data_IF_733717357681
#
_entry.id   IF_733717357681
#
_cell.length_a   1.000
_cell.length_b   1.000
_cell.length_c   1.000
_cell.angle_alpha   90.00
_cell.angle_beta   90.00
_cell.angle_gamma   90.00
#
_symmetry.space_group_name_H-M   'P 1'
#
loop_
_entity.id
_entity.type
_entity.pdbx_description
1 polymer ?
#
# COMPACT_ATOMS: atom_id res chain seq x y z
N UNK A 1 -8.37 21.04 25.39
CA UNK A 1 -8.22 22.24 24.72
C UNK A 1 -8.02 22.24 23.19
N UNK A 2 -8.65 22.77 22.91
CA UNK A 2 -9.30 22.56 21.11
C UNK A 2 -8.14 23.08 20.50
N UNK A 3 -7.69 22.85 19.84
CA UNK A 3 -7.22 22.92 18.63
C UNK A 3 -7.71 23.63 17.00
N UNK A 4 -7.73 24.48 16.61
CA UNK A 4 -8.93 25.06 15.42
C UNK A 4 -7.97 24.67 14.08
N UNK A 5 -8.91 24.01 13.30
CA UNK A 5 -8.99 23.90 11.68
C UNK A 5 -7.74 24.54 10.83
N UNK A 6 -6.69 23.10 10.32
CA UNK A 6 -6.14 23.99 9.15
C UNK A 6 -7.27 24.16 8.12
N UNK A 7 -6.81 25.93 8.15
CA UNK A 7 -7.97 26.71 7.70
C UNK A 7 -6.26 26.67 6.23
N UNK A 8 -6.67 26.08 5.16
CA UNK A 8 -6.33 26.35 3.36
C UNK A 8 -7.66 27.05 2.91
N UNK A 9 -7.53 28.76 2.82
CA UNK A 9 -8.27 29.48 1.69
C UNK A 9 -7.84 29.81 0.40
N UNK A 10 -7.76 28.67 -0.23
CA UNK A 10 -7.72 29.25 -1.70
C UNK A 10 -7.08 30.24 -2.51
N UNK A 11 -6.26 29.73 -3.98
CA UNK A 11 -6.23 30.24 -5.28
C UNK A 11 -6.36 29.48 -6.10
N UNK A 12 -7.62 29.24 -7.27
CA UNK A 12 -7.79 28.74 -8.36
C UNK A 12 -6.63 28.63 -9.10
N UNK A 13 -6.47 27.21 -10.24
CA UNK A 13 -7.23 26.59 -10.86
C UNK A 13 -6.21 25.07 -11.21
N UNK A 14 -6.80 24.42 -11.62
CA UNK A 14 -7.46 22.99 -12.37
C UNK A 14 -8.27 22.40 -12.53
N UNK A 15 -9.03 21.90 -13.10
CA UNK A 15 -10.42 21.35 -12.94
C UNK A 15 -11.54 21.25 -12.08
N UNK A 16 -12.56 21.55 -12.38
CA UNK A 16 -13.49 21.29 -11.78
C UNK A 16 -13.48 21.41 -9.96
N UNK A 17 -14.96 22.56 -10.19
CA UNK A 17 -15.93 23.00 -8.56
C UNK A 17 -14.68 23.35 -7.50
N UNK A 18 -15.44 24.16 -6.79
CA UNK A 18 -14.95 24.62 -5.02
C UNK A 18 -14.93 23.19 -4.29
N UNK A 19 -13.93 22.71 -3.64
CA UNK A 19 -13.67 21.79 -2.69
C UNK A 19 -15.13 21.89 -1.65
N UNK A 20 -16.39 21.72 -1.21
CA UNK A 20 -16.80 22.10 -0.48
C UNK A 20 -16.54 21.33 0.47
N UNK A 21 -16.08 22.58 1.32
CA UNK A 21 -15.60 22.22 2.52
C UNK A 21 -16.77 21.15 3.76
N UNK A 22 -17.83 21.37 3.14
CA UNK A 22 -19.29 20.52 4.25
C UNK A 22 -19.13 18.96 3.51
N UNK A 23 -18.59 18.62 2.71
CA UNK A 23 -18.26 17.15 2.44
C UNK A 23 -16.85 16.36 2.86
N UNK A 24 -17.15 15.64 3.16
CA UNK A 24 -16.13 15.10 3.78
C UNK A 24 -15.26 14.28 2.80
N UNK A 25 -14.10 14.60 2.74
CA UNK A 25 -13.65 14.03 1.38
C UNK A 25 -13.00 12.68 1.67
N UNK A 26 -12.60 11.46 1.36
CA UNK A 26 -11.68 10.01 1.70
C UNK A 26 -10.13 10.68 1.66
N UNK A 27 -9.77 10.90 3.27
CA UNK A 27 -7.91 10.96 3.15
C UNK A 27 -7.42 10.74 2.44
N UNK A 28 -7.49 9.66 1.65
CA UNK A 28 -6.27 8.99 0.18
C UNK A 28 -7.07 9.64 -1.00
N UNK A 29 -8.25 10.74 -1.13
CA UNK A 29 -8.20 11.08 -2.46
C UNK A 29 -7.80 12.41 -2.10
N UNK A 30 -8.14 12.92 -0.65
CA UNK A 30 -7.01 14.38 -0.49
C UNK A 30 -5.66 14.29 -0.91
N UNK A 31 -5.60 13.63 -0.14
CA UNK A 31 -4.05 13.55 -0.08
C UNK A 31 -3.35 13.52 -1.52
N UNK A 32 -3.70 12.23 -2.62
CA UNK A 32 -3.11 12.44 -3.72
C UNK A 32 -3.92 13.37 -4.70
N UNK A 33 -4.67 14.44 -4.45
CA UNK A 33 -4.85 15.39 -4.95
C UNK A 33 -4.03 16.37 -4.60
N UNK A 34 -3.72 16.51 -3.12
CA UNK A 34 -2.28 17.62 -2.67
C UNK A 34 -1.28 17.32 -3.42
N UNK A 35 -0.77 16.35 -3.35
CA UNK A 35 0.51 15.37 -3.70
C UNK A 35 0.54 16.07 -5.25
N UNK A 36 -0.20 15.66 -5.95
CA UNK A 36 -0.59 16.11 -7.39
C UNK A 36 -0.47 17.42 -7.58
N UNK A 37 -0.67 18.43 -6.51
CA UNK A 37 -0.82 20.06 -6.90
C UNK A 37 0.66 20.41 -6.71
N UNK A 38 1.12 19.93 -5.64
CA UNK A 38 2.54 20.40 -5.00
C UNK A 38 3.49 19.72 -6.07
N UNK A 39 3.50 18.50 -6.61
CA UNK A 39 4.34 17.60 -7.62
C UNK A 39 4.10 18.75 -8.97
N UNK A 40 3.21 19.23 -9.80
CA UNK A 40 2.81 19.82 -10.79
C UNK A 40 3.55 21.58 -9.98
N UNK A 41 3.59 21.94 -9.08
CA UNK A 41 4.35 23.83 -8.55
C UNK A 41 5.14 23.20 -8.75
N UNK A 42 6.17 22.14 -8.10
CA UNK A 42 7.54 21.40 -8.08
C UNK A 42 8.63 21.09 -9.56
N UNK A 43 7.48 20.58 -10.45
CA UNK A 43 7.76 20.49 -11.81
C UNK A 43 9.27 21.20 -12.63
N UNK A 44 8.70 22.48 -12.44
CA UNK A 44 10.03 23.77 -13.39
C UNK A 44 11.02 23.93 -12.33
N UNK A 45 10.94 23.41 -10.98
CA UNK A 45 12.34 23.88 -10.07
C UNK A 45 13.15 22.86 -9.93
N UNK A 46 14.33 22.65 -9.59
CA UNK A 46 15.19 21.94 -9.09
C UNK A 46 14.81 20.72 -8.13
N UNK A 47 13.77 21.23 -7.17
CA UNK A 47 12.72 20.42 -6.51
C UNK A 47 11.91 19.48 -6.98
N UNK A 48 11.96 18.98 -7.91
CA UNK A 48 10.50 18.37 -8.86
C UNK A 48 10.77 16.93 -8.62
N UNK A 49 11.46 16.57 -8.12
CA UNK A 49 11.71 14.60 -7.45
C UNK A 49 11.17 14.79 -6.03
N UNK A 50 11.23 16.23 -5.26
CA UNK A 50 10.99 16.06 -3.43
C UNK A 50 9.98 14.81 -2.50
N UNK A 51 9.36 15.50 -3.26
CA UNK A 51 8.01 14.55 -3.09
C UNK A 51 8.32 12.98 -3.13
N UNK A 52 9.05 12.58 -4.29
CA UNK A 52 8.71 10.76 -4.37
C UNK A 52 10.19 10.63 -4.07
N UNK A 53 11.20 11.27 -3.42
CA UNK A 53 12.72 11.57 -2.66
C UNK A 53 12.04 11.03 -1.24
N UNK A 54 11.70 11.73 -0.83
CA UNK A 54 11.16 11.71 0.54
C UNK A 54 10.18 10.31 0.88
N UNK A 55 9.19 10.52 0.00
CA UNK A 55 7.52 9.61 0.18
C UNK A 55 7.50 8.42 -0.84
N UNK A 56 8.41 8.44 -1.61
CA UNK A 56 8.19 7.81 -2.71
C UNK A 56 8.29 6.08 -2.48
N UNK A 57 8.09 5.60 -2.60
CA UNK A 57 8.43 4.10 -2.64
C UNK A 57 7.80 3.29 -4.35
N UNK A 58 7.91 1.74 -4.06
CA UNK A 58 7.49 1.15 -5.50
C UNK A 58 7.40 -0.16 -4.96
N UNK A 59 6.02 -0.65 -5.21
CA UNK A 59 5.24 -2.17 -5.15
C UNK A 59 5.59 -2.78 -6.58
N UNK A 60 5.34 -4.28 -6.50
CA UNK A 60 5.12 -4.74 -8.02
C UNK A 60 3.86 -5.49 -7.49
N UNK A 61 3.56 -5.57 -8.66
CA UNK A 61 1.68 -6.50 -8.73
C UNK A 61 2.90 -7.50 -9.38
N UNK A 62 2.55 -8.35 -9.12
CA UNK A 62 2.79 -9.75 -9.41
C UNK A 62 1.54 -10.88 -9.86
N UNK A 63 1.42 -11.45 -11.31
CA UNK A 63 0.87 -12.31 -11.58
C UNK A 63 1.22 -13.70 -11.77
N UNK A 64 1.22 -14.35 -11.28
CA UNK A 64 1.23 -16.23 -11.25
C UNK A 64 0.23 -16.94 -11.90
N UNK A 65 0.52 -17.52 -13.10
CA UNK A 65 -0.24 -18.20 -14.01
C UNK A 65 0.08 -19.61 -13.22
N UNK A 66 -1.16 -20.38 -12.25
CA UNK A 66 -1.81 -21.30 -11.66
C UNK A 66 -1.89 -22.61 -12.65
N UNK A 67 -2.22 -22.09 -13.88
CA UNK A 67 -2.61 -23.36 -15.09
C UNK A 67 -1.56 -24.34 -15.68
N UNK A 68 -0.42 -23.94 -15.41
CA UNK A 68 0.60 -25.46 -15.47
C UNK A 68 2.09 -24.85 -15.92
N UNK A 69 2.00 -23.24 -16.27
CA UNK A 69 3.75 -22.85 -16.67
C UNK A 69 4.23 -22.06 -15.75
N UNK A 70 3.31 -21.65 -14.59
CA UNK A 70 4.19 -21.13 -13.25
C UNK A 70 4.75 -19.53 -13.86
N UNK A 71 4.38 -18.77 -15.20
CA UNK A 71 4.86 -17.60 -15.71
C UNK A 71 4.31 -16.66 -14.77
N UNK A 72 5.52 -15.76 -13.79
CA UNK A 72 5.29 -14.94 -12.90
C UNK A 72 5.49 -13.39 -14.17
N UNK A 73 4.47 -12.75 -14.34
CA UNK A 73 4.26 -11.63 -14.71
C UNK A 73 4.46 -10.43 -13.62
N UNK A 74 5.61 -9.50 -13.89
CA UNK A 74 5.88 -8.60 -12.83
C UNK A 74 5.42 -7.37 -13.55
N UNK A 75 4.89 -6.55 -12.76
CA UNK A 75 4.60 -4.66 -12.89
C UNK A 75 4.76 -4.19 -11.90
N UNK A 76 5.62 -2.77 -12.04
CA UNK A 76 6.37 -2.45 -10.67
C UNK A 76 5.47 -0.72 -10.86
N UNK A 77 5.14 -0.13 -9.82
CA UNK A 77 4.81 0.90 -9.72
C UNK A 77 5.22 1.91 -8.49
N UNK A 78 4.74 2.94 -8.75
CA UNK A 78 5.57 3.82 -7.72
C UNK A 78 4.04 3.90 -6.72
N UNK A 79 4.16 4.11 -5.16
CA UNK A 79 3.24 5.06 -4.33
C UNK A 79 3.99 5.75 -3.51
N UNK A 80 2.88 6.68 -3.24
CA UNK A 80 3.31 7.60 -1.93
C UNK A 80 3.03 6.96 -0.57
N UNK A 81 1.95 6.21 -0.92
CA UNK A 81 0.90 5.72 0.28
C UNK A 81 0.27 4.44 0.26
N UNK A 82 0.23 3.09 1.22
CA UNK A 82 -0.08 1.98 1.17
C UNK A 82 -1.30 2.37 2.01
N UNK A 83 -2.31 1.30 1.43
CA UNK A 83 -3.67 1.73 2.03
C UNK A 83 -4.29 0.34 2.32
N UNK A 84 -4.28 0.23 3.54
CA UNK A 84 -4.00 -1.36 4.49
C UNK A 84 -5.75 -1.81 4.50
N UNK A 85 -6.27 -2.98 4.45
CA UNK A 85 -7.48 -3.29 4.84
C UNK A 85 -7.30 -3.70 6.75
N UNK A 86 -8.31 -3.27 6.92
CA UNK A 86 -8.92 -3.66 8.29
C UNK A 86 -10.07 -4.34 8.42
N UNK A 87 -11.05 -4.77 7.80
CA UNK A 87 -12.10 -5.13 7.84
C UNK A 87 -11.70 -6.91 8.78
N UNK A 88 -12.59 -6.99 9.68
CA UNK A 88 -11.78 -8.33 10.14
C UNK A 88 -10.42 -8.32 11.01
N UNK A 89 -9.65 -7.38 10.98
CA UNK A 89 -8.16 -7.09 11.30
C UNK A 89 -7.93 -6.39 12.52
N UNK A 90 -7.08 -6.91 13.56
CA UNK A 90 -7.14 -6.52 14.87
C UNK A 90 -6.40 -5.29 15.42
N UNK A 91 -4.67 -5.82 14.00
CA UNK A 91 -3.80 -4.87 14.14
C UNK A 91 -2.89 -4.86 13.00
N UNK A 92 -2.06 -3.79 13.06
CA UNK A 92 -1.40 -3.76 11.72
C UNK A 92 -0.55 -4.70 11.23
N UNK A 93 0.15 -5.85 11.91
CA UNK A 93 1.05 -7.20 11.38
C UNK A 93 -0.23 -7.91 10.57
N UNK A 94 -1.28 -7.94 10.33
CA UNK A 94 -2.68 -8.60 10.21
C UNK A 94 -3.29 -8.14 8.98
N UNK A 95 -2.89 -6.73 9.23
CA UNK A 95 -3.50 -5.86 7.51
C UNK A 95 -2.56 -6.07 6.54
N UNK A 96 -0.87 -6.33 7.14
CA UNK A 96 0.15 -6.21 6.33
C UNK A 96 0.36 -7.84 5.42
N UNK A 97 -0.22 -8.47 6.30
CA UNK A 97 -0.16 -10.73 5.99
C UNK A 97 -0.87 -10.17 5.27
N UNK A 98 -2.62 -9.22 5.27
CA UNK A 98 -3.41 -9.95 4.05
C UNK A 98 -3.09 -8.75 2.93
N UNK A 99 -2.58 -7.50 2.87
CA UNK A 99 -1.94 -6.79 1.98
C UNK A 99 -0.99 -7.41 0.90
N UNK A 100 -0.34 -8.56 0.97
CA UNK A 100 0.86 -9.02 0.27
C UNK A 100 0.11 -10.72 0.46
N UNK A 101 -0.94 -11.24 0.99
CA UNK A 101 -1.38 -12.45 0.61
C UNK A 101 -1.97 -12.22 -0.92
N UNK A 102 -1.41 -13.47 -1.85
CA UNK A 102 -2.43 -13.49 -2.97
C UNK A 102 -3.98 -13.93 -3.23
N UNK A 103 -4.29 -12.93 -4.05
CA UNK A 103 -5.63 -13.49 -4.36
C UNK A 103 -5.94 -14.22 -5.64
N UNK A 104 -6.61 -15.60 -5.65
CA UNK A 104 -7.15 -16.08 -6.58
C UNK A 104 -7.85 -15.32 -7.94
N UNK A 105 -7.38 -15.13 -9.28
CA UNK A 105 -8.22 -14.80 -10.15
C UNK A 105 -8.64 -15.92 -11.06
N UNK A 106 -9.91 -16.14 -11.65
CA UNK A 106 -10.13 -17.21 -12.41
C UNK A 106 -9.96 -16.56 -14.03
N UNK A 107 -10.02 -17.33 -14.72
CA UNK A 107 -10.58 -16.59 -16.22
C UNK A 107 -9.47 -15.66 -17.10
N UNK A 108 -8.17 -15.63 -16.42
CA UNK A 108 -7.12 -14.54 -16.87
C UNK A 108 -6.16 -15.40 -17.80
N UNK A 109 -5.89 -14.44 -19.05
CA UNK A 109 -5.71 -15.10 -20.20
C UNK A 109 -4.09 -14.98 -19.91
N UNK A 110 -3.45 -16.43 -19.95
CA UNK A 110 -1.87 -16.85 -20.15
C UNK A 110 -1.18 -16.67 -21.32
N UNK A 111 -0.15 -15.79 -21.78
CA UNK A 111 0.70 -16.05 -22.96
C UNK A 111 1.08 -17.06 -23.46
N UNK A 112 2.20 -17.77 -22.51
CA UNK A 112 2.91 -18.81 -22.10
C UNK A 112 1.60 -19.91 -22.57
N UNK A 113 0.60 -19.76 -21.92
CA UNK A 113 -0.27 -20.88 -21.82
C UNK A 113 -1.47 -21.01 -23.37
N UNK A 114 -1.26 -19.34 -23.76
CA UNK A 114 -2.27 -19.33 -24.59
C UNK A 114 -3.72 -19.41 -24.73
N UNK A 115 -4.58 -19.58 -23.11
CA UNK A 115 -5.54 -20.01 -22.55
C UNK A 115 -6.38 -19.15 -21.63
N UNK A 116 -7.48 -19.42 -20.98
CA UNK A 116 -7.35 -18.79 -19.69
C UNK A 116 -6.98 -19.73 -18.94
N UNK A 117 -6.63 -19.32 -17.99
CA UNK A 117 -6.45 -19.84 -16.41
C UNK A 117 -6.11 -19.10 -15.44
N UNK A 118 -6.32 -20.24 -13.69
CA UNK A 118 -6.33 -19.66 -12.79
C UNK A 118 -5.06 -18.55 -12.50
N UNK A 119 -4.79 -17.55 -12.29
CA UNK A 119 -3.61 -16.63 -11.97
C UNK A 119 -3.80 -16.24 -10.47
N UNK A 120 -2.56 -16.50 -9.28
CA UNK A 120 -2.92 -15.56 -8.26
C UNK A 120 -1.98 -13.88 -8.69
N UNK A 121 -3.11 -13.18 -8.24
CA UNK A 121 -2.78 -12.11 -8.22
C UNK A 121 -1.56 -11.11 -6.89
N UNK A 122 -0.87 -10.79 -6.20
CA UNK A 122 -0.33 -10.18 -5.09
C UNK A 122 0.27 -9.03 -5.79
N UNK A 123 0.37 -8.11 -4.74
CA UNK A 123 1.57 -6.79 -4.41
C UNK A 123 2.11 -6.75 -3.18
N UNK A 124 3.09 -6.63 -3.79
CA UNK A 124 4.43 -6.92 -2.77
C UNK A 124 5.10 -5.32 -2.58
N UNK A 125 5.36 -4.99 -1.38
CA UNK A 125 6.16 -3.60 -1.59
C UNK A 125 7.89 -3.83 -2.22
N UNK A 126 8.59 -3.28 -2.68
CA UNK A 126 9.73 -3.56 -3.69
C UNK A 126 11.03 -2.44 -2.93
N UNK A 127 10.54 -1.00 -3.42
CA UNK A 127 11.58 -0.16 -2.69
C UNK A 127 10.49 0.66 -1.91
N UNK A 128 11.19 0.40 -0.28
CA UNK A 128 10.71 1.44 0.36
C UNK A 128 11.45 2.66 0.79
N UNK A 129 10.37 3.72 1.27
CA UNK A 129 10.57 5.63 1.23
C UNK A 129 11.11 5.45 2.56
N UNK A 130 12.12 6.88 2.90
CA UNK A 130 12.44 7.07 3.63
C UNK A 130 11.39 7.82 4.94
N UNK A 131 9.93 8.02 4.45
CA UNK A 131 8.87 8.10 5.47
C UNK A 131 7.62 7.47 4.96
N UNK A 132 7.31 6.21 5.46
CA UNK A 132 5.87 5.88 5.02
C UNK A 132 4.66 6.18 5.28
N UNK A 133 3.77 7.06 4.05
CA UNK A 133 2.30 7.05 4.62
C UNK A 133 1.64 5.77 4.54
N UNK A 134 0.71 5.15 6.00
CA UNK A 134 -0.05 4.36 6.00
C UNK A 134 -1.67 4.75 6.24
N UNK A 135 -2.23 4.29 5.22
CA UNK A 135 -3.65 4.80 5.68
C UNK A 135 -4.35 3.27 5.90
N UNK A 136 -5.43 3.50 6.92
CA UNK A 136 -5.99 2.43 7.29
C UNK A 136 -7.84 2.63 6.55
N UNK A 137 -7.91 1.44 5.42
CA UNK A 137 -9.38 1.94 5.41
C UNK A 137 -10.55 1.44 6.14
N UNK A 138 -10.67 2.39 6.75
CA UNK A 138 -11.82 2.94 7.75
C UNK A 138 -12.97 2.72 6.87
N UNK A 139 -13.09 3.49 5.57
CA UNK A 139 -13.88 3.85 5.17
C UNK A 139 -14.25 2.72 3.86
N UNK A 140 -15.50 1.60 4.26
CA UNK A 140 -16.18 0.97 3.10
C UNK A 140 -17.66 1.18 2.73
N UNK A 141 -17.57 0.85 1.39
CA UNK A 141 -19.13 0.86 1.42
C UNK A 141 -20.01 -0.46 1.53
N UNK A 142 -20.76 -0.27 2.51
CA UNK A 142 -21.73 -1.44 2.49
C UNK A 142 -22.62 -2.05 1.39
N UNK A 143 -22.29 -3.15 0.77
CA UNK A 143 -22.77 -3.57 -0.38
C UNK A 143 -24.14 -4.15 0.06
N UNK A 144 -24.81 -4.04 1.23
CA UNK A 144 -26.56 -4.22 1.72
C UNK A 144 -27.50 -3.22 1.87
N UNK A 145 -26.64 -1.70 2.23
CA UNK A 145 -26.90 -0.60 2.40
C UNK A 145 -26.88 0.20 1.41
N UNK A 146 -25.57 0.02 0.85
CA UNK A 146 -25.52 0.93 -0.62
C UNK A 146 -24.74 2.12 0.20
N UNK A 147 -24.85 2.50 1.54
CA UNK A 147 -23.90 3.39 2.09
C UNK A 147 -22.54 3.62 2.92
N UNK A 148 -21.63 4.50 2.95
CA UNK A 148 -20.25 4.37 3.32
C UNK A 148 -20.35 4.33 4.83
N UNK A 149 -19.74 2.93 5.47
CA UNK A 149 -19.49 2.97 7.02
C UNK A 149 -18.29 3.08 7.79
N UNK A 150 -18.27 3.65 8.30
CA UNK A 150 -17.13 3.86 9.07
C UNK A 150 -16.81 2.63 10.27
N UNK A 151 -15.87 1.93 10.03
CA UNK A 151 -15.20 0.76 10.88
C UNK A 151 -14.36 1.77 12.70
N UNK A 152 -15.09 1.69 13.45
CA UNK A 152 -14.90 2.01 14.39
C UNK A 152 -14.51 0.68 15.44
N UNK A 153 -14.23 -0.62 14.69
CA UNK A 153 -12.93 -1.23 15.44
C UNK A 153 -12.00 -1.01 15.78
N UNK A 154 -11.79 -1.41 17.01
CA UNK A 154 -10.21 -0.92 17.53
C UNK A 154 -8.69 -2.20 16.74
N UNK A 155 -7.74 -1.05 16.42
CA UNK A 155 -7.10 -1.71 15.72
C UNK A 155 -5.67 -1.51 16.24
N UNK A 156 -4.88 -1.94 16.48
CA UNK A 156 -3.47 -2.20 17.17
C UNK A 156 -2.56 -1.52 15.97
N UNK A 157 -1.21 -0.99 16.20
CA UNK A 157 -0.02 -0.76 15.60
C UNK A 157 1.30 -0.09 16.55
N UNK A 158 2.32 -0.93 16.28
CA UNK A 158 3.15 -0.93 16.62
C UNK A 158 4.25 0.33 16.93
N UNK A 159 4.65 0.90 17.69
CA UNK A 159 5.09 2.07 17.83
C UNK A 159 6.57 1.58 16.73
N UNK A 160 7.27 0.59 16.83
CA UNK A 160 8.37 0.10 15.72
C UNK A 160 7.97 -1.29 14.66
N UNK A 161 8.11 -1.36 13.34
CA UNK A 161 7.57 -2.35 12.78
C UNK A 161 8.94 -2.29 11.67
N UNK A 162 8.96 -4.09 11.36
CA UNK A 162 9.84 -4.75 10.39
C UNK A 162 9.04 -5.12 8.94
N UNK A 163 9.53 -4.45 8.01
CA UNK A 163 8.65 -3.98 6.66
C UNK A 163 9.32 -5.67 5.35
N UNK A 164 10.54 -6.03 6.12
CA UNK A 164 10.98 -6.78 5.39
C UNK A 164 10.30 -8.18 5.02
N UNK A 165 9.41 -8.72 5.85
CA UNK A 165 8.14 -9.78 5.52
C UNK A 165 7.27 -9.45 4.40
N UNK A 166 7.20 -8.16 4.20
CA UNK A 166 6.51 -7.54 3.05
C UNK A 166 6.79 -7.11 1.82
N UNK A 167 8.43 -7.21 1.89
CA UNK A 167 9.12 -6.64 0.77
C UNK A 167 8.60 -8.51 -0.26
N UNK A 168 9.23 -8.06 -1.66
CA UNK A 168 9.88 -9.36 -2.74
C UNK A 168 10.47 -9.65 -2.46
N UNK A 169 11.60 -9.02 -1.67
CA UNK A 169 12.78 -9.78 -1.23
C UNK A 169 12.72 -11.01 0.04
N UNK A 170 11.92 -10.36 1.04
CA UNK A 170 11.45 -11.35 2.14
C UNK A 170 10.77 -11.90 1.98
N UNK A 171 9.32 -11.94 0.66
CA UNK A 171 8.55 -12.97 1.08
C UNK A 171 9.22 -14.43 -0.49
N UNK A 172 9.92 -13.71 -1.04
CA UNK A 172 11.30 -14.78 -2.04
C UNK A 172 12.06 -15.46 -0.77
N UNK A 173 12.52 -14.65 0.48
CA UNK A 173 13.41 -15.35 1.01
C UNK A 173 12.40 -16.52 1.86
N UNK A 174 11.24 -16.18 2.13
CA UNK A 174 10.51 -17.00 3.43
C UNK A 174 9.53 -18.18 2.55
N UNK A 175 9.85 -17.54 0.99
CA UNK A 175 9.32 -18.96 0.17
C UNK A 175 10.04 -20.54 0.20
N UNK A 176 11.60 -19.61 -0.26
CA UNK A 176 12.57 -20.26 -0.33
C UNK A 176 12.87 -20.91 1.02
N UNK A 177 12.90 -20.42 2.08
CA UNK A 177 12.78 -21.44 3.35
C UNK A 177 11.62 -22.54 3.84
N UNK A 178 10.63 -21.84 3.18
CA UNK A 178 9.57 -22.99 3.10
C UNK A 178 9.86 -24.25 2.11
N UNK A 179 10.57 -23.96 0.89
CA UNK A 179 10.90 -25.22 -0.14
C UNK A 179 12.22 -25.93 0.56
N UNK A 180 13.19 -25.10 1.38
CA UNK A 180 13.96 -25.70 1.90
C UNK A 180 13.91 -27.05 2.87
N UNK A 181 12.54 -26.87 3.59
CA UNK A 181 11.93 -27.75 4.43
C UNK A 181 12.08 -29.00 3.47
N UNK A 182 11.98 -29.49 2.51
CA UNK A 182 10.85 -29.75 1.83
C UNK A 182 12.48 -30.76 0.79
N UNK A 183 13.51 -29.85 0.57
CA UNK A 183 14.34 -29.62 -0.61
C UNK A 183 15.57 -29.19 -0.07
N UNK A 184 16.54 -30.34 0.45
CA UNK A 184 18.05 -29.65 1.42
C UNK A 184 18.84 -29.17 0.28
N UNK A 185 18.94 -29.12 -1.45
CA UNK A 185 19.15 -28.34 -2.36
C UNK A 185 19.50 -26.81 -2.72
N UNK A 186 17.76 -26.49 -1.60
CA UNK A 186 17.52 -25.03 -2.39
C UNK A 186 18.50 -24.07 -1.05
N UNK A 187 18.97 -24.04 -1.86
CA UNK A 187 19.73 -22.32 -1.34
C UNK A 187 19.08 -21.16 -0.95
N UNK A 188 18.99 -20.58 0.71
CA UNK A 188 18.28 -19.64 0.97
C UNK A 188 19.05 -18.47 1.51
N UNK A 189 18.61 -17.37 0.65
CA UNK A 189 19.30 -15.86 1.05
C UNK A 189 19.68 -15.85 2.34
N UNK A 190 20.78 -15.10 2.96
CA UNK A 190 20.42 -14.49 3.79
C UNK A 190 19.89 -13.32 4.53
N UNK A 191 18.56 -13.58 5.44
CA UNK A 191 18.33 -12.13 5.88
C UNK A 191 18.99 -10.70 5.45
N UNK A 192 18.58 -9.60 5.02
CA UNK A 192 18.72 -8.34 4.90
C UNK A 192 19.83 -8.65 3.64
N UNK A 193 19.90 -9.62 2.97
CA UNK A 193 20.91 -9.51 1.98
C UNK A 193 21.39 -8.80 0.98
N UNK A 194 20.10 -7.36 0.51
CA UNK A 194 20.17 -6.32 -0.43
C UNK A 194 20.30 -5.24 0.32
N UNK A 195 19.54 -5.19 1.37
CA UNK A 195 19.59 -3.59 2.39
C UNK A 195 20.21 -4.17 3.67
N UNK A 196 20.65 -3.25 4.34
CA UNK A 196 20.69 -3.45 5.81
C UNK A 196 19.76 -3.48 6.63
N UNK A 197 19.48 -3.87 7.64
CA UNK A 197 17.99 -4.73 8.79
C UNK A 197 18.24 -3.01 8.83
N UNK A 198 18.29 -2.04 8.83
CA UNK A 198 17.92 -0.46 9.75
C UNK A 198 17.01 0.35 8.24
N UNK A 199 17.05 -0.20 6.99
CA UNK A 199 16.52 -0.10 6.27
C UNK A 199 14.84 -0.78 5.92
N UNK A 200 14.84 -1.91 6.84
CA UNK A 200 12.91 -2.09 6.68
C UNK A 200 12.09 -1.64 8.00
N UNK A 201 13.24 -1.16 8.59
CA UNK A 201 12.63 -0.66 10.46
C UNK A 201 12.04 0.87 10.06
N UNK A 202 10.83 0.68 10.78
CA UNK A 202 10.36 1.66 10.74
C UNK A 202 9.67 1.74 12.08
N UNK A 203 9.82 3.34 12.71
CA UNK A 203 9.16 4.13 14.14
C UNK A 203 8.28 5.28 13.65
N UNK A 204 7.20 5.17 14.33
CA UNK A 204 5.66 5.64 14.49
C UNK A 204 6.63 6.94 14.68
N UNK A 205 6.10 8.15 14.10
CA UNK A 205 5.92 9.42 13.94
C UNK A 205 4.85 10.23 14.24
N UNK A 206 3.72 10.11 13.33
CA UNK A 206 2.76 10.57 13.88
C UNK A 206 1.54 10.06 13.49
N UNK A 207 0.81 10.36 13.78
CA UNK A 207 -0.83 9.82 13.87
C UNK A 207 -1.79 11.15 13.08
N UNK A 208 -2.75 10.72 12.39
CA UNK A 208 -3.56 11.20 11.90
C UNK A 208 -5.29 10.50 12.42
N UNK A 209 -6.10 10.80 13.32
CA UNK A 209 -6.98 10.91 13.81
C UNK A 209 -7.77 11.60 13.47
N UNK A 210 -9.47 10.77 12.64
CA UNK A 210 -10.42 10.81 12.09
C UNK A 210 -11.82 10.80 13.17
N UNK A 211 -12.32 12.50 13.91
CA UNK A 211 -13.44 12.39 14.40
C UNK A 211 -14.68 12.93 13.96
N UNK A 212 -15.93 11.67 13.95
CA UNK A 212 -16.76 11.79 13.13
C UNK A 212 -17.56 10.55 12.49
N UNK A 213 -18.80 10.25 12.04
CA UNK A 213 -19.07 9.32 11.37
C UNK A 213 -18.99 9.52 9.75
N UNK A 214 -19.28 8.23 9.39
CA UNK A 214 -18.72 8.26 7.69
C UNK A 214 -20.41 9.05 7.56
N UNK A 215 -20.91 9.61 6.49
CA UNK A 215 -21.78 10.90 6.05
C UNK A 215 -22.27 9.41 4.69
#
# INVERSE_FOLDING_TARGET
>A
MYMPLFLFIKKKKNQGNPVDVRIQQDVQEFFNILTDRIENELKPTQFRRLLQDCFGGKVVNQMICQGGCGSVREREQDFMMISLPIKSRVNMKESLDAYVQPEQLEGVHCDACNKKCNTLKREVLHQLPNSLFVHLKRFELNFETFRHEKSNQRFEFPDEIDLEPYTKEGLDRLEKVKASQNDTNVQVPSPYAMHPPEYYKYKLVGVTVHTGSAN
#
